data_IF_861297804387
#
_entry.id   IF_861297804387
#
_cell.length_a   1.000
_cell.length_b   1.000
_cell.length_c   1.000
_cell.angle_alpha   90.00
_cell.angle_beta   90.00
_cell.angle_gamma   90.00
#
_symmetry.space_group_name_H-M   'P 1'
#
loop_
_entity.id
_entity.type
_entity.pdbx_description
1 polymer ?
#
# COMPACT_ATOMS: atom_id res chain seq x y z
N UNK A 1 8.80 67.11 74.15
CA UNK A 1 9.06 66.04 73.75
C UNK A 1 9.11 66.10 72.29
N UNK A 2 10.85 66.35 71.86
CA UNK A 2 11.45 65.41 71.08
C UNK A 2 10.92 64.49 69.28
N UNK A 3 11.38 65.01 68.30
CA UNK A 3 12.47 65.40 68.12
C UNK A 3 12.36 65.80 66.78
N UNK A 4 13.30 66.57 65.79
CA UNK A 4 14.27 66.38 64.85
C UNK A 4 13.93 65.23 63.36
N UNK A 5 13.64 65.96 62.14
CA UNK A 5 15.09 66.42 61.44
C UNK A 5 14.44 66.24 60.26
N UNK A 6 15.25 67.14 59.56
CA UNK A 6 15.09 67.13 57.50
C UNK A 6 15.65 65.87 57.27
N UNK A 7 15.03 65.39 55.92
CA UNK A 7 15.76 64.92 54.78
C UNK A 7 15.39 64.70 53.52
N UNK A 8 15.52 65.33 52.59
CA UNK A 8 15.62 65.04 50.95
C UNK A 8 16.57 63.73 50.41
N UNK A 9 15.50 63.94 49.48
CA UNK A 9 15.80 62.62 48.19
C UNK A 9 14.71 62.63 47.54
N UNK A 10 14.70 63.31 46.01
CA UNK A 10 15.51 63.08 45.14
C UNK A 10 14.59 61.57 43.92
N UNK A 11 14.18 62.41 43.04
CA UNK A 11 12.88 61.84 42.18
C UNK A 11 13.76 60.76 41.15
N UNK A 12 13.57 59.62 41.04
CA UNK A 12 14.21 58.39 40.30
C UNK A 12 13.32 58.51 39.02
N UNK A 13 13.61 58.77 38.59
CA UNK A 13 12.48 58.94 37.04
C UNK A 13 13.31 57.27 36.29
N UNK A 14 12.50 56.08 36.69
CA UNK A 14 12.84 55.04 35.89
C UNK A 14 12.02 54.37 34.49
N UNK A 15 13.08 55.00 33.33
CA UNK A 15 12.56 54.50 31.88
C UNK A 15 12.32 53.43 31.86
N UNK A 16 11.71 52.82 32.09
CA UNK A 16 11.32 50.72 31.63
C UNK A 16 11.86 50.89 30.43
N UNK A 17 12.72 50.53 29.36
CA UNK A 17 13.15 50.34 27.71
C UNK A 17 12.23 49.36 27.91
N UNK A 18 11.88 49.20 26.15
CA UNK A 18 10.72 48.61 25.31
C UNK A 18 12.00 46.78 25.76
N UNK A 19 11.08 45.88 25.51
CA UNK A 19 11.22 44.60 24.88
C UNK A 19 10.09 43.56 24.86
N UNK A 20 9.82 43.74 23.94
CA UNK A 20 8.83 42.86 22.95
C UNK A 20 9.52 41.48 22.56
N UNK A 21 9.63 40.69 23.70
CA UNK A 21 9.99 39.20 23.61
C UNK A 21 8.21 38.53 22.66
N UNK A 22 8.20 38.83 21.52
CA UNK A 22 7.20 37.93 20.67
C UNK A 22 7.79 36.35 20.23
N UNK A 23 7.79 36.03 21.41
CA UNK A 23 7.78 34.39 21.41
C UNK A 23 7.00 33.65 20.91
N UNK A 24 6.92 34.05 19.10
CA UNK A 24 6.06 32.51 18.59
C UNK A 24 6.87 31.51 18.63
N UNK A 25 6.54 30.33 19.37
CA UNK A 25 7.03 29.45 19.73
C UNK A 25 5.97 28.60 18.62
N UNK A 26 6.22 28.55 17.64
CA UNK A 26 5.87 27.01 16.53
C UNK A 26 5.74 26.14 17.14
N UNK A 27 4.98 25.59 17.92
CA UNK A 27 4.76 24.35 18.54
C UNK A 27 4.26 23.64 17.40
N UNK A 28 5.98 23.25 17.29
CA UNK A 28 5.69 21.49 16.14
C UNK A 28 4.45 20.75 17.02
N UNK A 29 3.33 20.40 16.29
CA UNK A 29 2.62 19.38 16.88
C UNK A 29 3.41 17.89 16.68
N UNK A 30 4.13 17.50 17.86
CA UNK A 30 4.74 15.91 17.65
C UNK A 30 2.89 14.94 17.26
N UNK A 31 2.68 14.81 16.33
CA UNK A 31 1.57 13.77 15.99
C UNK A 31 2.20 12.59 16.77
N UNK A 32 1.43 12.42 17.78
CA UNK A 32 1.60 10.71 18.42
C UNK A 32 0.94 9.61 17.17
N UNK A 33 1.20 9.67 15.69
CA UNK A 33 0.79 8.52 14.85
C UNK A 33 0.62 7.65 15.64
N UNK A 34 -0.35 6.49 15.28
CA UNK A 34 -0.03 5.30 15.60
C UNK A 34 0.73 4.56 15.16
N UNK A 35 0.69 4.79 13.83
CA UNK A 35 1.93 4.28 12.65
C UNK A 35 2.70 5.30 12.03
N UNK A 36 3.84 5.08 11.55
CA UNK A 36 4.96 6.13 12.09
C UNK A 36 5.50 5.95 10.30
N UNK A 37 6.10 6.91 9.41
CA UNK A 37 6.90 6.68 7.98
C UNK A 37 8.52 5.55 8.98
N UNK A 38 8.71 5.12 7.93
CA UNK A 38 10.14 4.11 8.06
C UNK A 38 10.39 3.14 9.26
N UNK A 39 8.88 3.16 10.06
CA UNK A 39 8.82 1.96 10.95
C UNK A 39 7.70 0.75 10.10
N UNK A 40 6.52 1.65 9.99
CA UNK A 40 5.26 0.95 9.81
C UNK A 40 4.94 0.67 8.14
N UNK A 41 5.46 1.93 7.67
CA UNK A 41 5.22 2.13 6.11
C UNK A 41 6.55 2.84 5.27
N UNK A 42 6.63 3.13 3.88
CA UNK A 42 7.38 3.97 3.39
C UNK A 42 6.88 4.46 2.54
N UNK A 43 7.26 5.66 2.49
CA UNK A 43 6.56 6.76 1.27
C UNK A 43 7.76 6.08 0.13
N UNK A 44 6.65 6.18 -1.03
CA UNK A 44 7.38 5.62 -2.62
C UNK A 44 8.35 6.84 -2.80
N UNK A 45 9.60 7.27 -3.19
CA UNK A 45 10.58 8.29 -3.72
C UNK A 45 9.34 9.04 -5.33
N UNK A 46 9.26 8.14 -5.89
CA UNK A 46 8.24 8.28 -7.15
C UNK A 46 6.65 7.49 -7.51
N UNK A 47 6.18 8.34 -6.81
CA UNK A 47 4.66 8.17 -6.74
C UNK A 47 3.92 7.83 -7.83
N UNK A 48 3.20 7.11 -8.21
CA UNK A 48 2.32 6.74 -9.17
C UNK A 48 1.04 7.00 -9.51
N UNK A 49 0.54 7.59 -10.76
CA UNK A 49 -0.88 8.14 -10.48
C UNK A 49 -1.71 6.69 -10.53
N UNK A 50 -2.79 7.44 -9.56
CA UNK A 50 -3.59 6.54 -9.99
C UNK A 50 -5.06 6.37 -10.30
N UNK A 51 -6.14 5.27 -10.76
CA UNK A 51 -6.85 4.80 -11.81
C UNK A 51 -7.47 5.91 -11.72
N UNK A 52 -8.69 5.98 -10.76
CA UNK A 52 -9.56 6.93 -10.18
C UNK A 52 -9.04 7.71 -8.96
N UNK A 53 -9.05 8.60 -9.48
CA UNK A 53 -8.61 10.08 -8.45
C UNK A 53 -9.66 10.29 -7.26
N UNK A 54 -10.88 9.82 -7.38
CA UNK A 54 -11.86 10.22 -6.46
C UNK A 54 -11.78 8.93 -5.44
N UNK A 55 -11.29 7.96 -5.54
CA UNK A 55 -10.79 6.57 -4.64
C UNK A 55 -10.02 7.13 -4.19
N UNK A 56 -9.50 6.05 -2.98
CA UNK A 56 -8.15 5.41 -2.42
C UNK A 56 -7.62 4.54 -3.20
N UNK A 57 -6.63 4.04 -3.91
CA UNK A 57 -6.34 2.74 -4.65
C UNK A 57 -5.67 1.95 -3.65
N UNK A 58 -5.73 1.24 -3.59
CA UNK A 58 -5.09 -0.15 -2.46
C UNK A 58 -4.64 -1.31 -3.75
N UNK A 59 -3.43 -1.10 -3.80
CA UNK A 59 -2.87 -2.47 -4.54
C UNK A 59 -1.88 -3.48 -3.76
N UNK A 60 -2.45 -4.71 -3.67
CA UNK A 60 -1.63 -5.73 -3.17
C UNK A 60 -0.62 -6.32 -4.11
N UNK A 61 0.99 -5.79 -4.25
CA UNK A 61 1.70 -6.87 -4.93
C UNK A 61 2.16 -8.45 -4.28
N UNK A 62 1.89 -9.23 -5.19
CA UNK A 62 1.68 -10.85 -4.53
C UNK A 62 2.39 -11.57 -5.32
N UNK A 63 2.74 -12.93 -5.16
CA UNK A 63 3.06 -14.21 -5.53
C UNK A 63 2.47 -15.02 -5.43
N UNK A 64 1.71 -16.07 -6.23
CA UNK A 64 1.59 -17.10 -5.92
C UNK A 64 2.40 -18.18 -5.25
N UNK A 65 3.59 -18.31 -5.44
CA UNK A 65 4.47 -18.92 -4.85
C UNK A 65 4.86 -18.29 -3.77
N UNK A 66 4.30 -17.26 -2.69
CA UNK A 66 4.84 -16.81 -1.57
C UNK A 66 4.08 -17.77 -0.66
N UNK A 67 4.64 -17.78 0.18
CA UNK A 67 3.88 -18.66 1.50
C UNK A 67 2.67 -17.30 2.40
N UNK A 68 3.35 -16.29 2.43
CA UNK A 68 2.90 -15.25 3.31
C UNK A 68 1.76 -14.71 2.50
N UNK A 69 1.93 -14.37 1.05
CA UNK A 69 1.34 -14.08 -0.06
C UNK A 69 -0.05 -14.98 0.68
N UNK A 70 0.03 -16.46 0.28
CA UNK A 70 -1.26 -17.06 1.04
C UNK A 70 -1.69 -17.27 1.87
N UNK A 71 -1.00 -16.99 2.67
CA UNK A 71 -1.04 -16.83 4.38
C UNK A 71 -2.12 -15.69 4.80
N UNK A 72 -1.96 -14.47 3.68
CA UNK A 72 -2.60 -13.17 4.03
C UNK A 72 -3.92 -13.74 3.35
N UNK A 73 -4.55 -14.41 2.23
CA UNK A 73 -5.71 -14.42 1.70
C UNK A 73 -6.82 -14.09 2.56
N UNK A 74 -6.60 -14.60 4.29
CA UNK A 74 -8.05 -15.10 4.82
C UNK A 74 -8.51 -13.57 5.63
N UNK A 75 -6.93 -13.22 5.69
CA UNK A 75 -7.30 -11.75 6.31
C UNK A 75 -7.65 -10.56 5.24
N UNK A 76 -7.34 -10.24 3.81
CA UNK A 76 -7.51 -9.62 2.95
C UNK A 76 -9.12 -10.21 2.32
N UNK A 77 -9.82 -11.29 2.73
CA UNK A 77 -10.96 -11.69 2.51
C UNK A 77 -11.76 -11.54 3.60
N UNK A 78 -11.52 -11.07 4.60
CA UNK A 78 -12.31 -10.23 5.88
C UNK A 78 -11.56 -8.88 5.78
N UNK A 79 -11.19 -8.12 5.43
CA UNK A 79 -10.81 -6.47 5.02
C UNK A 79 -11.83 -6.04 4.12
N UNK A 80 -12.00 -7.19 2.61
CA UNK A 80 -12.74 -6.87 1.81
C UNK A 80 -13.73 -6.83 2.48
N UNK A 81 -14.90 -7.21 2.89
CA UNK A 81 -15.72 -7.21 4.00
C UNK A 81 -16.00 -5.97 3.80
N UNK A 82 -15.48 -5.54 5.08
CA UNK A 82 -15.76 -3.99 6.23
C UNK A 82 -14.72 -3.04 5.22
N UNK A 83 -14.31 -3.14 3.70
CA UNK A 83 -13.43 -2.18 3.05
C UNK A 83 -14.27 -0.63 3.55
N UNK A 84 -13.53 0.13 3.78
CA UNK A 84 -14.32 1.51 3.55
C UNK A 84 -14.74 2.09 2.28
N UNK A 85 -15.72 2.87 2.42
CA UNK A 85 -16.51 3.62 1.08
C UNK A 85 -15.29 4.42 0.37
N UNK A 86 -15.18 4.45 -0.49
CA UNK A 86 -14.35 5.61 -1.59
C UNK A 86 -12.77 4.57 -1.39
N UNK A 87 -12.77 3.35 -1.50
CA UNK A 87 -11.70 3.18 -1.59
C UNK A 87 -11.33 1.87 -2.98
N UNK A 88 -10.89 1.61 -3.68
CA UNK A 88 -10.96 0.61 -4.68
C UNK A 88 -9.58 -0.41 -4.49
N UNK A 89 -9.91 -1.76 -4.59
CA UNK A 89 -8.76 -2.99 -4.13
C UNK A 89 -8.44 -3.46 -5.65
N UNK A 90 -7.31 -3.76 -5.93
CA UNK A 90 -6.65 -4.72 -6.79
C UNK A 90 -5.43 -5.48 -6.40
N UNK A 91 -5.24 -6.23 -7.20
CA UNK A 91 -3.91 -7.30 -7.13
C UNK A 91 -2.84 -7.40 -8.10
N UNK A 92 -1.74 -6.92 -8.03
CA UNK A 92 -0.71 -6.69 -9.05
C UNK A 92 0.17 -7.91 -8.29
N UNK A 93 0.41 -8.87 -9.91
CA UNK A 93 1.53 -9.99 -9.71
C UNK A 93 2.92 -9.34 -9.84
N UNK A 94 3.70 -9.98 -8.86
CA UNK A 94 5.48 -9.80 -8.76
C UNK A 94 5.98 -10.06 -10.79
N UNK A 95 6.98 -9.51 -10.99
CA UNK A 95 7.39 -9.70 -12.34
C UNK A 95 8.73 -9.78 -12.46
N UNK A 96 9.81 -10.53 -11.17
CA UNK A 96 10.95 -9.81 -11.40
C UNK A 96 11.52 -10.88 -11.93
N UNK A 97 11.33 -11.99 -12.65
CA UNK A 97 12.12 -13.02 -13.15
C UNK A 97 10.93 -13.61 -14.06
N UNK A 98 11.25 -14.75 -14.29
CA UNK A 98 10.51 -15.73 -15.92
C UNK A 98 9.56 -16.22 -15.11
N UNK A 99 9.65 -17.38 -13.87
CA UNK A 99 8.74 -17.54 -13.39
C UNK A 99 7.58 -16.89 -12.63
N UNK A 100 8.22 -15.30 -12.08
CA UNK A 100 6.98 -14.42 -12.05
C UNK A 100 6.41 -14.18 -12.67
N UNK A 101 6.68 -14.02 -14.15
CA UNK A 101 6.04 -13.13 -15.27
C UNK A 101 5.14 -14.63 -15.96
N UNK A 102 5.59 -15.46 -15.81
CA UNK A 102 4.62 -16.76 -16.37
C UNK A 102 3.86 -16.68 -15.31
N UNK A 103 3.57 -16.45 -13.98
CA UNK A 103 2.22 -16.08 -12.45
C UNK A 103 1.14 -15.25 -13.30
N UNK A 104 2.41 -14.12 -13.35
CA UNK A 104 1.58 -12.70 -13.76
C UNK A 104 0.59 -12.56 -14.91
N UNK A 105 1.44 -13.52 -16.37
CA UNK A 105 0.42 -13.47 -17.34
C UNK A 105 -0.86 -14.57 -17.01
N UNK A 106 -0.71 -16.01 -15.89
CA UNK A 106 -2.01 -16.68 -15.91
C UNK A 106 -2.77 -15.77 -15.18
N UNK A 107 -2.58 -14.75 -13.90
CA UNK A 107 -3.28 -13.99 -13.80
C UNK A 107 -4.03 -13.24 -14.24
N UNK A 108 -3.42 -12.51 -15.32
CA UNK A 108 -4.08 -11.34 -16.28
C UNK A 108 -5.01 -11.90 -17.10
N UNK A 109 -4.36 -13.18 -17.34
CA UNK A 109 -5.50 -14.08 -18.53
C UNK A 109 -6.80 -14.49 -17.85
N UNK A 110 -6.89 -14.93 -16.27
CA UNK A 110 -7.51 -15.41 -15.44
C UNK A 110 -8.55 -14.05 -15.19
N UNK A 111 -8.27 -12.93 -15.24
CA UNK A 111 -9.06 -11.41 -15.03
C UNK A 111 -9.59 -11.28 -16.18
N UNK A 112 -8.73 -11.36 -17.62
CA UNK A 112 -9.38 -11.06 -19.16
C UNK A 112 -10.38 -11.73 -19.17
N UNK A 113 -10.29 -13.16 -18.54
CA UNK A 113 -11.46 -14.02 -18.43
C UNK A 113 -12.97 -14.01 -17.70
N UNK A 114 -12.41 -12.88 -17.00
CA UNK A 114 -13.27 -13.05 -16.10
C UNK A 114 -13.68 -14.04 -14.79
N UNK A 115 -12.63 -15.02 -14.48
CA UNK A 115 -12.48 -16.62 -13.55
C UNK A 115 -11.71 -16.15 -12.66
N UNK A 116 -11.36 -14.85 -12.04
CA UNK A 116 -10.33 -14.77 -11.45
C UNK A 116 -10.55 -14.69 -9.68
N UNK A 117 -12.02 -14.79 -9.65
CA UNK A 117 -12.56 -15.70 -8.37
C UNK A 117 -12.31 -16.55 -7.97
N UNK A 118 -12.15 -17.67 -8.96
CA UNK A 118 -12.20 -18.95 -8.39
C UNK A 118 -10.75 -19.13 -8.98
N UNK A 119 -9.90 -18.67 -9.76
CA UNK A 119 -8.88 -18.79 -10.06
C UNK A 119 -7.83 -18.67 -9.39
N UNK A 120 -7.28 -17.66 -8.68
CA UNK A 120 -6.48 -17.28 -7.68
C UNK A 120 -6.55 -18.05 -6.60
N UNK A 121 -8.48 -18.39 -5.17
CA UNK A 121 -7.52 -19.54 -4.38
C UNK A 121 -7.28 -20.96 -4.96
N UNK A 122 -7.61 -21.59 -6.60
CA UNK A 122 -7.37 -22.40 -6.95
C UNK A 122 -5.54 -22.57 -7.19
N UNK A 123 -5.37 -21.35 -7.96
CA UNK A 123 -3.98 -21.81 -7.58
C UNK A 123 -2.99 -21.49 -7.05
N UNK A 124 -3.46 -20.35 -5.75
CA UNK A 124 -2.53 -20.77 -4.49
C UNK A 124 -2.40 -22.17 -4.14
N UNK A 125 -3.86 -22.67 -3.93
CA UNK A 125 -3.52 -24.39 -3.12
C UNK A 125 -2.85 -25.21 -4.53
N UNK A 126 -2.86 -24.98 -5.74
CA UNK A 126 -2.01 -26.04 -6.48
C UNK A 126 -0.43 -25.70 -6.63
N UNK A 127 -0.12 -24.76 -6.14
CA UNK A 127 1.35 -24.03 -5.81
C UNK A 127 1.66 -23.80 -4.35
N UNK A 128 0.71 -23.83 -3.68
CA UNK A 128 1.12 -23.91 -2.16
C UNK A 128 1.17 -25.30 -1.36
N UNK A 129 0.04 -25.99 -1.52
CA UNK A 129 -0.37 -26.94 -0.99
C UNK A 129 -0.03 -28.48 -2.01
N UNK A 130 -0.04 -28.30 -3.64
CA UNK A 130 0.10 -29.77 -4.74
C UNK A 130 1.29 -29.29 -5.32
N UNK A 131 2.34 -28.73 -4.59
CA UNK A 131 3.19 -28.31 -4.90
C UNK A 131 3.72 -28.31 -6.75
N UNK A 132 2.29 -28.15 -7.25
CA UNK A 132 3.26 -27.97 -8.83
C UNK A 132 2.72 -26.34 -9.30
N UNK A 133 3.95 -26.07 -9.85
CA UNK A 133 4.17 -24.22 -9.91
C UNK A 133 3.96 -23.80 -11.01
N UNK A 134 2.64 -24.35 -11.95
CA UNK A 134 2.20 -23.69 -12.66
C UNK A 134 2.95 -23.14 -13.49
N UNK A 135 4.07 -23.41 -14.72
CA UNK A 135 4.98 -22.70 -15.52
C UNK A 135 4.80 -23.85 -16.74
N UNK A 136 4.18 -24.91 -16.88
CA UNK A 136 4.44 -25.24 -18.61
C UNK A 136 3.22 -25.32 -19.27
N UNK A 137 3.62 -25.09 -20.38
CA UNK A 137 2.50 -24.75 -21.32
C UNK A 137 1.14 -25.21 -21.19
N UNK A 138 1.68 -26.66 -21.51
CA UNK A 138 0.92 -28.54 -21.24
C UNK A 138 -0.36 -27.81 -20.05
N UNK A 139 0.48 -28.40 -18.77
CA UNK A 139 -0.03 -28.10 -17.59
C UNK A 139 -0.28 -27.02 -17.07
N UNK A 140 -0.79 -25.20 -17.85
CA UNK A 140 -1.62 -24.21 -17.98
C UNK A 140 -2.90 -24.72 -18.35
N UNK A 141 -2.62 -25.25 -20.29
CA UNK A 141 -3.59 -25.34 -21.33
C UNK A 141 -4.24 -26.64 -19.99
N UNK A 142 -4.78 -27.41 -19.30
CA UNK A 142 -5.40 -28.38 -18.40
C UNK A 142 -5.64 -27.29 -17.65
N UNK A 143 -4.67 -26.65 -16.74
CA UNK A 143 -5.45 -25.70 -15.29
C UNK A 143 -6.68 -25.31 -16.05
N UNK A 144 -6.47 -24.73 -17.00
CA UNK A 144 -7.46 -23.53 -17.23
C UNK A 144 -8.85 -24.26 -18.14
N UNK A 145 -8.75 -25.13 -18.54
CA UNK A 145 -9.55 -26.02 -18.82
C UNK A 145 -10.33 -26.29 -17.73
N UNK A 146 -9.69 -26.94 -16.17
CA UNK A 146 -11.00 -26.70 -14.93
C UNK A 146 -11.85 -25.55 -14.61
N UNK A 147 -11.59 -24.77 -15.46
CA UNK A 147 -12.56 -23.46 -15.57
C UNK A 147 -13.30 -23.06 -16.37
N UNK A 148 -13.53 -24.25 -17.97
CA UNK A 148 -14.05 -24.17 -18.87
C UNK A 148 -13.85 -23.48 -19.58
N UNK A 149 -12.26 -22.86 -19.57
CA UNK A 149 -11.58 -22.65 -20.86
C UNK A 149 -10.81 -23.65 -21.34
N UNK A 150 -11.39 -23.59 -22.69
CA UNK A 150 -10.82 -24.45 -23.93
C UNK A 150 -9.20 -24.43 -24.24
N UNK A 151 -8.51 -25.05 -24.96
CA UNK A 151 -7.16 -24.92 -25.43
C UNK A 151 -6.75 -24.07 -25.81
N UNK A 152 -7.44 -23.42 -27.29
CA UNK A 152 -7.69 -22.47 -28.09
C UNK A 152 -7.87 -20.85 -27.50
N UNK A 153 -8.91 -21.19 -26.56
CA UNK A 153 -9.37 -19.83 -26.20
C UNK A 153 -8.36 -19.21 -25.23
N UNK A 154 -7.30 -20.17 -24.25
CA UNK A 154 -6.67 -20.16 -23.27
C UNK A 154 -5.50 -19.49 -24.24
N UNK A 155 -4.71 -20.23 -25.19
CA UNK A 155 -3.45 -19.77 -26.43
C UNK A 155 -3.85 -18.22 -26.58
N UNK A 156 -5.26 -17.86 -27.23
CA UNK A 156 -5.74 -16.68 -27.67
C UNK A 156 -5.56 -16.06 -26.76
N UNK A 157 -6.24 -15.66 -25.46
CA UNK A 157 -6.24 -15.23 -24.78
C UNK A 157 -5.16 -14.10 -24.07
N UNK A 158 -3.97 -15.82 -23.55
CA UNK A 158 -2.76 -15.39 -22.78
C UNK A 158 -1.39 -14.89 -23.69
N UNK A 159 -1.72 -14.62 -25.14
CA UNK A 159 -0.87 -14.46 -26.05
C UNK A 159 -1.54 -12.47 -26.68
N UNK A 160 -3.04 -12.48 -25.88
CA UNK A 160 -3.48 -11.19 -26.46
C UNK A 160 -2.72 -9.83 -26.05
N UNK A 161 -2.73 -8.50 -26.46
CA UNK A 161 -2.27 -7.87 -26.57
C UNK A 161 -2.33 -7.09 -25.11
N UNK A 162 -3.74 -7.26 -24.67
CA UNK A 162 -3.93 -6.86 -23.35
C UNK A 162 -3.43 -7.47 -21.91
N UNK A 163 -3.32 -8.93 -22.18
CA UNK A 163 -2.51 -9.38 -21.21
C UNK A 163 -1.35 -9.01 -20.87
N UNK A 164 -0.52 -8.96 -22.14
CA UNK A 164 0.84 -8.61 -22.46
C UNK A 164 1.06 -6.74 -21.52
N UNK A 165 0.63 -5.92 -22.19
CA UNK A 165 0.24 -4.46 -21.75
C UNK A 165 0.00 -5.03 -19.90
N UNK A 166 -0.90 -6.02 -19.66
CA UNK A 166 -1.11 -5.45 -18.47
C UNK A 166 0.22 -6.32 -17.89
N UNK A 167 1.02 -7.15 -18.29
CA UNK A 167 2.40 -8.00 -16.97
C UNK A 167 3.43 -6.31 -17.63
N UNK A 168 3.29 -5.83 -18.66
CA UNK A 168 4.01 -4.84 -18.49
C UNK A 168 3.91 -3.58 -17.54
N UNK A 169 2.81 -3.20 -17.53
CA UNK A 169 2.30 -2.17 -16.84
C UNK A 169 2.44 -3.03 -14.83
N UNK A 170 2.48 -4.26 -15.34
CA UNK A 170 2.57 -4.71 -13.33
C UNK A 170 3.98 -4.59 -13.58
N UNK A 171 5.34 -4.75 -14.04
CA UNK A 171 6.52 -4.62 -14.10
C UNK A 171 6.80 -3.15 -13.86
N UNK A 172 6.54 -2.54 -15.02
CA UNK A 172 6.56 -0.91 -15.14
C UNK A 172 6.43 -0.39 -13.09
N UNK A 173 5.36 -0.84 -12.80
CA UNK A 173 4.41 0.04 -11.07
C UNK A 173 6.07 -0.65 -10.73
N UNK A 174 5.90 -2.52 -10.03
CA UNK A 174 6.56 -2.87 -9.31
C UNK A 174 8.04 -2.15 -9.28
N UNK A 175 8.71 -2.13 -10.43
CA UNK A 175 9.99 -1.21 -10.50
C UNK A 175 10.01 -0.07 -9.43
N UNK A 176 8.79 0.94 -10.14
CA UNK A 176 8.49 2.31 -9.70
C UNK A 176 7.93 2.58 -8.36
N UNK A 177 7.58 1.34 -7.60
CA UNK A 177 7.88 1.71 -5.92
C UNK A 177 8.75 0.55 -5.59
N UNK A 178 9.95 0.04 -6.31
CA UNK A 178 10.67 -0.47 -6.10
C UNK A 178 10.46 -1.82 -4.91
N UNK A 179 9.60 -2.49 -5.55
CA UNK A 179 9.28 -3.56 -4.87
C UNK A 179 10.62 -4.99 -4.86
N UNK A 180 11.00 -5.28 -3.77
CA UNK A 180 11.96 -6.55 -3.60
C UNK A 180 11.78 -7.37 -3.00
N UNK A 181 10.19 -7.33 -2.12
CA UNK A 181 9.83 -8.78 -1.81
C UNK A 181 7.90 -8.91 -1.74
N UNK A 182 7.19 -9.50 -1.52
CA UNK A 182 5.94 -10.20 -1.29
C UNK A 182 5.55 -10.96 -0.14
N UNK A 183 4.59 -10.13 0.45
CA UNK A 183 3.45 -9.54 0.26
C UNK A 183 3.40 -7.73 0.70
N UNK A 184 3.43 -6.93 -0.37
CA UNK A 184 3.89 -5.34 -0.13
C UNK A 184 2.10 -4.96 -0.39
N UNK A 185 1.42 -3.75 0.04
CA UNK A 185 0.12 -3.21 0.16
C UNK A 185 0.87 -2.05 -0.57
N UNK A 186 0.10 -1.10 -1.67
CA UNK A 186 0.58 0.30 -1.72
C UNK A 186 -0.94 0.58 -1.35
N UNK A 187 -0.37 1.88 -1.20
CA UNK A 187 -1.84 2.82 -0.75
C UNK A 187 -1.57 4.18 -1.77
N UNK A 188 -2.57 4.45 -2.39
CA UNK A 188 -2.89 5.62 -3.50
C UNK A 188 -1.65 5.98 -3.82
N UNK A 189 -0.58 4.91 -4.48
CA UNK A 189 0.50 4.99 -5.37
C UNK A 189 1.64 5.55 -4.51
N UNK A 190 1.62 5.91 -3.39
CA UNK A 190 2.05 7.10 -2.44
C UNK A 190 2.73 6.07 -1.59
N UNK A 191 2.36 5.16 -0.77
CA UNK A 191 2.90 4.22 0.29
C UNK A 191 2.91 3.05 -0.01
N UNK A 192 4.43 2.25 0.75
CA UNK A 192 4.09 0.94 0.66
C UNK A 192 4.22 0.24 1.90
N UNK A 193 3.47 -0.64 2.04
CA UNK A 193 3.58 -1.43 3.62
C UNK A 193 3.85 -3.05 2.99
N UNK A 194 4.82 -3.22 3.70
CA UNK A 194 5.18 -4.79 3.78
C UNK A 194 5.13 -5.78 5.14
N UNK A 195 5.14 -6.60 5.53
CA UNK A 195 5.26 -7.27 6.21
C UNK A 195 6.88 -7.38 7.23
N UNK A 196 6.92 -6.76 8.45
CA UNK A 196 8.30 -6.68 9.11
C UNK A 196 8.61 -7.08 10.11
N UNK A 197 9.35 -6.66 11.30
CA UNK A 197 9.43 -7.26 12.39
C UNK A 197 8.13 -6.01 13.50
N UNK A 198 8.43 -5.40 12.78
CA UNK A 198 7.14 -3.97 13.50
C UNK A 198 5.54 -4.23 12.46
N UNK A 199 5.39 -4.89 11.46
CA UNK A 199 3.71 -5.20 10.96
C UNK A 199 4.27 -6.29 10.35
N UNK A 200 3.14 -7.59 11.52
CA UNK A 200 2.71 -8.43 11.36
C UNK A 200 1.59 -8.72 10.28
N UNK A 201 2.00 -10.11 9.27
CA UNK A 201 0.99 -10.02 8.46
C UNK A 201 -1.04 -9.95 8.75
N UNK A 202 -1.29 -10.16 9.82
CA UNK A 202 -2.53 -10.07 10.36
C UNK A 202 -2.68 -8.51 10.92
N UNK A 203 -1.19 -7.56 10.64
CA UNK A 203 -1.73 -6.03 11.12
C UNK A 203 -1.29 -5.61 9.76
N UNK A 204 -0.79 -6.21 8.72
CA UNK A 204 -0.88 -5.20 7.29
C UNK A 204 -1.94 -4.66 7.33
N UNK A 205 -3.47 -4.77 7.24
CA UNK A 205 -4.44 -3.77 6.79
C UNK A 205 -5.34 -2.72 7.88
N UNK A 206 -4.32 -3.09 9.16
CA UNK A 206 -4.50 -1.75 9.84
C UNK A 206 -3.56 -0.53 9.83
N UNK A 207 -2.21 -1.23 9.12
CA UNK A 207 -1.76 0.29 8.81
C UNK A 207 -2.17 0.64 7.77
N UNK A 208 -2.79 -0.21 6.39
CA UNK A 208 -3.62 0.37 5.20
C UNK A 208 -4.41 0.62 5.51
N UNK A 209 -5.25 0.45 6.52
CA UNK A 209 -6.66 1.29 7.02
C UNK A 209 -6.11 2.94 7.33
N UNK A 210 -5.21 3.02 7.79
CA UNK A 210 -4.71 4.27 8.60
C UNK A 210 -4.24 5.37 7.54
N UNK A 211 -3.54 4.59 6.59
CA UNK A 211 -2.74 5.25 5.28
C UNK A 211 -4.40 6.02 4.47
N UNK A 212 -5.19 4.97 4.09
CA UNK A 212 -6.76 5.53 3.70
C UNK A 212 -7.11 6.73 4.06
N UNK A 213 -7.50 6.80 5.53
CA UNK A 213 -7.89 7.65 6.25
C UNK A 213 -7.08 8.76 6.20
N UNK A 214 -6.07 9.00 5.93
CA UNK A 214 -4.57 9.82 5.70
C UNK A 214 -5.29 10.54 4.39
N UNK A 215 -4.93 9.95 3.26
CA UNK A 215 -4.90 10.05 1.53
C UNK A 215 -6.93 10.75 1.57
N UNK A 216 -7.60 10.36 2.52
CA UNK A 216 -9.12 10.90 2.66
C UNK A 216 -9.49 11.95 3.08
N UNK A 217 -7.94 12.22 3.88
CA UNK A 217 -8.31 14.08 5.07
C UNK A 217 -7.57 14.56 3.63
N UNK A 218 -6.57 14.35 3.14
CA UNK A 218 -6.03 14.99 2.57
C UNK A 218 -7.01 15.38 0.94
N UNK A 219 -7.55 14.59 0.44
CA UNK A 219 -8.25 14.91 -0.71
C UNK A 219 -9.39 15.35 -0.09
N UNK A 220 -9.81 15.82 1.01
CA UNK A 220 -11.21 16.68 2.06
C UNK A 220 -10.85 18.05 1.91
N UNK A 221 -9.68 18.33 2.23
CA UNK A 221 -8.88 19.40 2.22
C UNK A 221 -8.21 20.07 1.46
N UNK A 222 -8.39 19.69 0.46
CA UNK A 222 -7.73 20.28 -0.98
C UNK A 222 -8.85 20.16 -2.56
#
# INVERSE_FOLDING_TARGET
MLSRTLATTLITLILFSCSSEDSSVTEAVKSNEKYRQGVHYEVIDNPTTVRDPSKVEVIEVFWFGCNHCYALEPYLARWKKDMPGGVNFSKSPATWNEVLKTHARIYYTAKALGIEQQFIPAAFNTIQNERRMLTGNTELEYFFKGFGVDREKYKSVTKSFGVTNAVDQADKRMKQWEITGVPVLIVNGKYRVGASRDVRTDQLFDVVNFLIEKEKKYTATN
#
